data_IF_642006779107
#
_entry.id   IF_642006779107
#
_cell.length_a   1.000
_cell.length_b   1.000
_cell.length_c   1.000
_cell.angle_alpha   90.00
_cell.angle_beta   90.00
_cell.angle_gamma   90.00
#
_symmetry.space_group_name_H-M   'P 1'
#
loop_
_entity.id
_entity.type
_entity.pdbx_description
1 polymer ?
#
# COMPACT_ATOMS: atom_id res chain seq x y z
N UNK A 1 26.45 4.81 7.65
CA UNK A 1 26.52 4.65 5.97
C UNK A 1 28.13 5.11 5.68
N UNK A 2 27.85 4.83 4.58
CA UNK A 2 29.17 5.42 3.63
C UNK A 2 28.99 6.61 2.87
N UNK A 3 30.44 7.42 2.17
CA UNK A 3 30.00 8.12 1.18
C UNK A 3 30.88 7.57 0.06
N UNK A 4 30.26 7.39 -0.86
CA UNK A 4 30.83 6.70 -2.20
C UNK A 4 30.37 7.67 -3.67
N UNK A 5 30.95 8.00 -4.47
CA UNK A 5 31.04 8.38 -5.99
C UNK A 5 30.19 7.53 -6.87
N UNK A 6 29.43 8.16 -8.12
CA UNK A 6 28.93 7.35 -8.56
C UNK A 6 30.00 7.29 -9.98
N UNK A 7 29.88 5.57 -10.50
CA UNK A 7 31.16 5.29 -11.13
C UNK A 7 30.22 4.79 -12.03
N UNK A 8 29.16 4.32 -12.25
CA UNK A 8 28.43 2.89 -13.25
C UNK A 8 29.12 1.84 -12.66
N UNK A 9 29.17 1.08 -11.89
CA UNK A 9 29.28 0.10 -10.71
C UNK A 9 28.16 0.13 -9.47
N UNK A 10 28.85 0.98 -8.51
CA UNK A 10 28.87 1.45 -7.05
C UNK A 10 27.07 1.06 -6.98
N UNK A 11 26.21 2.20 -8.05
CA UNK A 11 25.25 2.23 -8.15
C UNK A 11 24.41 1.41 -7.72
N UNK A 12 24.77 0.43 -9.29
CA UNK A 12 24.39 -1.22 -9.47
C UNK A 12 24.29 -2.30 -8.72
N UNK A 13 25.51 -1.92 -7.82
CA UNK A 13 25.89 -3.20 -6.78
C UNK A 13 24.96 -2.53 -5.72
N UNK A 14 24.61 -1.59 -5.54
CA UNK A 14 23.65 -1.24 -4.36
C UNK A 14 22.17 -1.85 -4.68
N UNK A 15 21.87 -1.24 -6.03
CA UNK A 15 20.43 -2.08 -6.73
C UNK A 15 20.76 -3.39 -6.65
N UNK A 16 21.41 -3.97 -6.99
CA UNK A 16 21.38 -5.39 -7.01
C UNK A 16 21.34 -6.22 -5.70
N UNK A 17 22.32 -5.79 -4.37
CA UNK A 17 22.07 -5.53 -2.99
C UNK A 17 20.36 -5.56 -2.61
N UNK A 18 19.77 -4.40 -3.35
CA UNK A 18 18.00 -3.98 -2.62
C UNK A 18 17.49 -5.00 -3.08
N UNK A 19 17.57 -5.60 -4.76
CA UNK A 19 16.64 -6.34 -5.09
C UNK A 19 16.58 -7.69 -4.98
N UNK A 20 17.50 -8.15 -4.09
CA UNK A 20 18.12 -9.11 -3.81
C UNK A 20 17.77 -9.46 -2.27
N UNK A 21 17.33 -8.30 -1.50
CA UNK A 21 16.80 -8.18 -0.14
C UNK A 21 15.15 -8.23 -0.72
N UNK A 22 14.71 -7.76 -1.47
CA UNK A 22 13.46 -8.28 -2.26
C UNK A 22 13.17 -9.85 -2.13
N UNK A 23 13.76 -10.53 -2.85
CA UNK A 23 13.62 -11.77 -3.77
C UNK A 23 12.77 -12.80 -3.15
N UNK A 24 13.27 -13.12 -2.02
CA UNK A 24 12.71 -14.80 -1.36
C UNK A 24 12.05 -14.78 0.33
N UNK A 25 11.11 -15.07 -0.14
CA UNK A 25 10.28 -15.34 1.21
C UNK A 25 10.73 -16.83 1.91
N UNK A 26 11.11 -16.80 2.83
CA UNK A 26 11.90 -17.94 3.30
C UNK A 26 11.05 -19.13 3.62
N UNK A 27 11.14 -20.47 2.86
CA UNK A 27 10.86 -21.72 3.16
C UNK A 27 10.12 -21.38 3.89
N UNK A 28 10.76 -21.74 5.18
CA UNK A 28 10.07 -22.21 6.59
C UNK A 28 8.69 -20.89 6.88
N UNK A 29 8.74 -19.52 6.49
CA UNK A 29 7.65 -19.01 6.66
C UNK A 29 6.81 -19.46 5.93
N UNK A 30 6.71 -19.54 4.64
CA UNK A 30 5.83 -19.81 3.55
C UNK A 30 4.99 -21.00 4.18
N UNK A 31 6.46 -22.11 4.45
CA UNK A 31 5.30 -23.60 5.17
C UNK A 31 4.44 -23.25 6.28
N UNK A 32 5.19 -22.51 7.50
CA UNK A 32 4.10 -22.06 8.53
C UNK A 32 2.82 -21.18 8.05
N UNK A 33 3.18 -20.54 7.25
CA UNK A 33 1.39 -19.64 7.06
C UNK A 33 0.76 -20.44 6.15
N UNK A 34 1.69 -21.05 5.48
CA UNK A 34 0.52 -22.53 4.58
C UNK A 34 -0.16 -23.10 5.80
N UNK A 35 0.53 -23.86 6.93
CA UNK A 35 -0.46 -24.64 8.14
C UNK A 35 -1.30 -23.74 8.65
N UNK A 36 -1.40 -22.15 9.05
CA UNK A 36 -2.07 -21.29 9.79
C UNK A 36 -3.67 -21.18 8.49
N UNK A 37 -3.28 -20.80 7.18
CA UNK A 37 -4.48 -20.89 6.50
C UNK A 37 -5.24 -21.68 6.42
N UNK A 38 -4.33 -23.21 6.45
CA UNK A 38 -4.86 -24.34 6.12
C UNK A 38 -6.22 -25.17 7.56
N UNK A 39 -5.31 -24.47 8.46
CA UNK A 39 -5.96 -24.25 9.87
C UNK A 39 -7.10 -23.91 10.21
N UNK A 40 -7.04 -22.62 9.73
CA UNK A 40 -7.95 -21.57 9.94
C UNK A 40 -9.46 -21.67 8.62
N UNK A 41 -8.52 -22.10 7.34
CA UNK A 41 -9.81 -22.81 6.38
C UNK A 41 -10.71 -23.54 7.00
N UNK A 42 -10.14 -24.75 7.87
CA UNK A 42 -10.89 -26.02 8.16
C UNK A 42 -11.42 -25.96 9.75
N UNK A 43 -10.50 -24.94 10.57
CA UNK A 43 -11.31 -25.03 11.88
C UNK A 43 -12.65 -23.51 12.48
N UNK A 44 -11.83 -22.80 11.68
CA UNK A 44 -12.89 -21.40 10.99
C UNK A 44 -12.82 -20.27 12.54
N UNK A 45 -13.73 -20.18 13.40
CA UNK A 45 -13.13 -19.33 14.47
C UNK A 45 -12.47 -19.84 15.72
N UNK A 46 -12.53 -21.11 15.95
CA UNK A 46 -12.03 -21.90 16.82
C UNK A 46 -10.22 -21.84 16.42
N UNK A 47 -9.86 -22.41 15.43
CA UNK A 47 -8.84 -21.99 14.82
C UNK A 47 -8.46 -20.65 15.13
N UNK A 48 -8.54 -19.66 14.57
CA UNK A 48 -8.41 -17.89 14.67
C UNK A 48 -7.82 -18.10 15.81
N UNK A 49 -8.98 -18.67 16.62
CA UNK A 49 -8.68 -18.20 18.44
C UNK A 49 -7.76 -19.19 18.82
N UNK A 50 -6.90 -20.22 18.79
CA UNK A 50 -6.11 -20.92 18.90
C UNK A 50 -4.67 -20.39 18.29
N UNK A 51 -4.88 -19.48 17.04
CA UNK A 51 -3.60 -18.80 16.56
C UNK A 51 -3.81 -17.63 17.69
N UNK A 52 -4.12 -16.90 17.66
CA UNK A 52 -4.70 -15.40 18.42
C UNK A 52 -4.07 -15.47 19.90
N UNK A 53 -4.86 -16.81 20.42
CA UNK A 53 -3.76 -17.10 21.96
C UNK A 53 -2.07 -17.23 21.70
N UNK A 54 -1.75 -18.06 20.21
CA UNK A 54 -0.60 -18.63 20.38
C UNK A 54 0.60 -17.47 20.14
N UNK A 55 0.06 -16.63 19.44
CA UNK A 55 0.99 -15.62 18.83
C UNK A 55 0.73 -14.14 19.03
N UNK A 56 -0.36 -14.11 19.52
CA UNK A 56 -0.37 -12.28 20.73
C UNK A 56 -0.38 -12.25 22.13
N UNK A 57 -0.33 -13.86 22.48
CA UNK A 57 0.14 -14.11 24.25
C UNK A 57 -1.48 -13.30 24.52
N UNK A 58 -2.28 -13.71 24.32
CA UNK A 58 -3.40 -12.66 25.02
C UNK A 58 -5.35 -13.27 24.39
N UNK A 59 -5.45 -13.36 25.29
CA UNK A 59 -7.09 -13.86 24.53
C UNK A 59 -7.88 -12.80 24.91
N UNK A 60 -8.48 -12.11 23.97
CA UNK A 60 -9.08 -10.98 23.70
C UNK A 60 -10.54 -11.34 24.37
N UNK A 61 -11.29 -9.83 25.21
CA UNK A 61 -12.03 -9.65 26.48
C UNK A 61 -13.22 -10.23 25.11
N UNK A 62 -13.44 -9.29 24.01
CA UNK A 62 -14.52 -9.41 23.00
C UNK A 62 -13.61 -9.44 21.78
N UNK A 63 -14.24 -9.87 20.40
CA UNK A 63 -13.51 -10.37 19.62
C UNK A 63 -13.90 -9.02 18.14
N UNK A 64 -15.10 -8.68 18.61
CA UNK A 64 -16.13 -8.03 17.50
C UNK A 64 -16.48 -6.96 17.97
N UNK A 65 -16.55 -5.38 17.56
CA UNK A 65 -17.08 -4.71 17.32
C UNK A 65 -18.18 -3.96 16.59
N UNK A 66 -19.34 -3.36 16.74
CA UNK A 66 -19.84 -2.80 15.97
C UNK A 66 -19.47 -1.31 15.86
N UNK A 67 -19.84 -0.60 14.74
CA UNK A 67 -19.87 0.64 14.52
C UNK A 67 -20.48 1.23 15.83
N UNK A 68 -21.45 1.27 16.99
CA UNK A 68 -21.51 2.32 17.97
C UNK A 68 -20.60 1.86 18.53
N UNK A 69 -19.98 0.59 18.86
CA UNK A 69 -19.32 0.04 19.63
C UNK A 69 -17.73 1.07 19.52
N UNK A 70 -17.54 0.90 18.45
CA UNK A 70 -16.31 2.14 17.90
C UNK A 70 -16.22 3.42 17.57
N UNK A 71 -17.42 3.59 17.49
CA UNK A 71 -18.03 5.02 18.00
C UNK A 71 -17.68 5.92 19.37
N UNK A 72 -17.47 4.84 20.39
CA UNK A 72 -17.42 5.07 21.94
C UNK A 72 -15.80 5.26 22.29
N UNK A 73 -15.12 5.04 21.26
CA UNK A 73 -13.32 5.09 21.79
C UNK A 73 -12.93 6.51 21.43
N UNK A 74 -14.08 7.29 20.50
CA UNK A 74 -13.67 8.77 20.43
C UNK A 74 -13.83 9.75 21.55
N UNK A 75 -14.63 9.26 22.88
CA UNK A 75 -14.45 9.36 23.96
C UNK A 75 -13.50 9.56 25.20
N UNK A 76 -12.25 8.35 24.67
CA UNK A 76 -11.52 7.44 25.04
C UNK A 76 -10.14 8.27 25.05
N UNK A 77 -10.09 9.06 23.86
CA UNK A 77 -8.61 9.28 23.44
C UNK A 77 -8.07 10.89 24.01
N UNK A 78 -7.26 11.61 23.71
CA UNK A 78 -6.89 12.71 23.72
C UNK A 78 -7.60 13.63 22.76
N UNK A 79 -8.65 14.55 23.35
CA UNK A 79 -9.05 15.69 22.51
C UNK A 79 -8.29 16.34 21.41
N UNK A 80 -7.04 16.42 21.31
CA UNK A 80 -5.46 17.27 20.45
C UNK A 80 -5.35 15.82 19.10
N UNK A 81 -4.91 14.57 19.69
CA UNK A 81 -5.27 13.74 19.03
C UNK A 81 -6.30 13.29 18.14
N UNK A 82 -7.67 13.57 18.94
CA UNK A 82 -8.81 12.93 17.60
C UNK A 82 -8.91 14.72 17.07
N UNK A 83 -8.26 15.56 17.13
CA UNK A 83 -8.92 16.67 16.09
C UNK A 83 -7.46 16.98 14.83
N UNK A 84 -6.49 16.37 15.42
CA UNK A 84 -5.25 15.80 14.31
C UNK A 84 -6.00 14.58 13.26
N UNK A 85 -6.12 13.68 13.85
CA UNK A 85 -6.91 12.38 12.69
C UNK A 85 -7.77 12.90 11.96
N UNK A 86 -8.97 13.89 12.39
CA UNK A 86 -10.54 14.24 11.71
C UNK A 86 -9.75 15.34 10.73
N UNK A 87 -8.60 16.45 10.63
CA UNK A 87 -7.56 17.08 9.97
C UNK A 87 -7.07 16.24 8.92
N UNK A 88 -6.01 15.14 9.49
CA UNK A 88 -5.52 14.51 8.73
C UNK A 88 -6.40 13.49 7.60
N UNK A 89 -7.56 12.68 8.22
CA UNK A 89 -8.73 11.77 7.27
C UNK A 89 -9.86 13.71 6.35
N UNK A 90 -9.27 14.23 6.28
CA UNK A 90 -10.30 15.63 5.57
C UNK A 90 -9.09 15.73 4.79
N UNK A 91 -7.97 15.93 4.95
CA UNK A 91 -7.16 15.94 3.64
C UNK A 91 -6.88 14.68 2.82
N UNK A 92 -7.19 13.64 3.72
CA UNK A 92 -7.21 12.49 2.55
C UNK A 92 -8.16 12.05 2.12
N UNK A 93 -9.65 12.63 2.38
CA UNK A 93 -10.52 12.71 1.48
C UNK A 93 -10.75 14.09 0.38
N UNK A 94 -9.91 15.02 0.41
CA UNK A 94 -10.01 16.21 -0.44
C UNK A 94 -8.95 15.75 -1.59
N UNK A 95 -7.90 14.80 -1.33
CA UNK A 95 -6.84 14.09 -2.23
C UNK A 95 -7.45 13.07 -2.97
N UNK A 96 -8.28 11.73 -2.11
CA UNK A 96 -8.98 10.79 -2.78
C UNK A 96 -10.12 11.03 -3.26
N UNK A 97 -10.72 11.66 -3.39
CA UNK A 97 -12.35 12.02 -4.19
C UNK A 97 -11.87 12.54 -5.50
N UNK A 98 -10.88 13.03 -5.66
CA UNK A 98 -10.51 13.24 -7.19
C UNK A 98 -10.19 12.11 -7.84
N UNK A 99 -10.28 10.99 -7.55
CA UNK A 99 -9.38 9.71 -8.14
C UNK A 99 -11.00 9.49 -8.28
N UNK A 100 -12.23 9.57 -7.70
CA UNK A 100 -13.58 8.99 -8.26
C UNK A 100 -13.91 8.99 -9.74
N UNK A 101 -14.17 8.08 -10.32
CA UNK A 101 -14.42 7.75 -11.60
C UNK A 101 -16.06 7.24 -11.65
N UNK A 102 -16.40 8.13 -12.85
CA UNK A 102 -17.93 7.60 -13.18
C UNK A 102 -18.39 6.57 -14.27
N UNK A 103 -19.14 5.95 -13.81
CA UNK A 103 -19.28 5.15 -14.78
C UNK A 103 -19.85 5.99 -16.89
N UNK A 104 -19.73 5.02 -17.56
CA UNK A 104 -19.71 6.06 -18.74
C UNK A 104 -20.93 4.71 -19.75
N UNK A 105 -21.22 5.31 -20.73
CA UNK A 105 -21.73 4.92 -21.74
C UNK A 105 -21.58 5.88 -23.32
N UNK A 106 -21.77 5.33 -24.48
CA UNK A 106 -22.15 5.81 -25.88
C UNK A 106 -23.05 4.96 -26.59
N UNK A 107 -23.57 6.11 -27.27
CA UNK A 107 -24.82 5.51 -27.95
C UNK A 107 -24.23 5.55 -29.78
N UNK A 108 -24.24 4.87 -30.91
CA UNK A 108 -24.69 5.03 -32.00
C UNK A 108 -25.58 5.70 -32.61
N UNK A 109 -25.61 6.37 -33.54
CA UNK A 109 -26.99 6.95 -34.17
C UNK A 109 -28.00 5.39 -34.98
N UNK A 110 -26.94 4.13 -35.00
CA UNK A 110 -27.66 2.99 -35.43
C UNK A 110 -28.60 1.71 -34.22
N UNK A 111 -28.50 2.87 -32.96
CA UNK A 111 -29.20 2.23 -31.39
C UNK A 111 -28.21 1.19 -30.88
N UNK A 112 -26.50 0.87 -31.28
CA UNK A 112 -26.09 0.51 -30.38
C UNK A 112 -25.29 1.16 -29.49
N UNK A 113 -25.56 0.69 -27.99
CA UNK A 113 -24.88 1.09 -26.79
C UNK A 113 -24.12 0.44 -26.33
N UNK A 114 -22.63 0.63 -25.83
CA UNK A 114 -21.55 0.49 -25.33
C UNK A 114 -21.45 1.32 -24.14
N UNK A 115 -21.14 0.49 -22.84
CA UNK A 115 -20.32 1.66 -21.87
C UNK A 115 -19.23 0.77 -20.65
N UNK A 116 -18.96 1.24 -19.79
CA UNK A 116 -18.15 0.63 -18.57
C UNK A 116 -19.35 0.97 -17.38
N UNK A 117 -19.31 0.17 -16.54
CA UNK A 117 -19.96 0.41 -14.86
C UNK A 117 -19.10 0.24 -14.03
N UNK A 118 -18.58 0.96 -13.43
CA UNK A 118 -17.77 1.20 -12.32
C UNK A 118 -18.88 0.97 -10.92
N UNK A 119 -18.23 0.17 -10.69
CA UNK A 119 -18.71 -0.13 -8.59
C UNK A 119 -17.84 -0.06 -7.74
N UNK A 120 -17.62 -0.06 -6.53
CA UNK A 120 -17.10 -0.12 -5.42
C UNK A 120 -16.95 -1.84 -4.96
N UNK A 121 -16.19 -2.40 -4.47
CA UNK A 121 -16.28 -4.09 -4.28
C UNK A 121 -17.70 -3.85 -2.81
N UNK A 122 -18.00 -4.94 -2.57
CA UNK A 122 -18.98 -5.13 -1.99
C UNK A 122 -18.65 -4.88 -0.31
N UNK A 123 -17.11 -5.83 -0.16
CA UNK A 123 -17.06 -5.90 1.03
C UNK A 123 -15.16 -5.84 0.94
N UNK A 124 -14.50 -5.13 1.83
CA UNK A 124 -12.83 -4.66 2.29
C UNK A 124 -12.37 -5.37 3.29
N UNK A 125 -11.12 -5.98 3.43
CA UNK A 125 -10.82 -6.21 4.89
C UNK A 125 -9.62 -5.27 5.12
N UNK A 126 -9.46 -4.80 5.85
CA UNK A 126 -8.53 -3.73 6.90
C UNK A 126 -7.54 -4.31 7.65
N UNK A 127 -6.43 -4.45 7.33
CA UNK A 127 -5.21 -5.07 8.33
C UNK A 127 -4.33 -3.94 8.59
N UNK A 128 -4.53 -3.98 10.15
CA UNK A 128 -3.56 -2.81 10.73
C UNK A 128 -3.02 -3.44 11.75
N UNK A 129 -1.59 -3.08 11.92
CA UNK A 129 -0.68 -3.51 12.80
C UNK A 129 -1.19 -3.55 14.14
N UNK A 130 -0.91 -4.06 15.41
CA UNK A 130 -0.68 -4.05 16.29
C UNK A 130 0.54 -3.99 17.21
N UNK A 131 1.09 -4.29 17.99
CA UNK A 131 2.01 -4.50 18.61
C UNK A 131 2.95 -3.20 19.24
N UNK A 132 4.71 -3.17 18.83
CA UNK A 132 5.13 -1.63 19.53
C UNK A 132 4.85 -0.38 19.25
N UNK A 133 4.03 -0.02 17.77
CA UNK A 133 3.72 0.80 17.44
C UNK A 133 1.86 0.19 16.80
N UNK A 134 1.23 1.24 17.39
CA UNK A 134 -0.05 1.51 16.49
C UNK A 134 0.12 2.63 15.33
N UNK A 135 -0.74 2.00 14.38
CA UNK A 135 -0.36 3.01 13.07
C UNK A 135 -2.17 3.36 12.78
N UNK A 136 -2.74 4.18 13.72
CA UNK A 136 -3.94 5.16 13.69
C UNK A 136 -3.89 5.81 11.63
N UNK A 137 -2.77 6.37 11.39
CA UNK A 137 -2.76 6.62 10.06
C UNK A 137 -3.41 5.68 8.77
N UNK A 138 -2.69 4.39 9.75
CA UNK A 138 -3.06 3.28 7.89
C UNK A 138 -4.27 2.75 8.19
N UNK A 139 -5.32 3.11 9.38
CA UNK A 139 -6.68 2.57 9.39
C UNK A 139 -7.46 4.43 8.22
N UNK A 140 -7.06 5.46 8.33
CA UNK A 140 -7.25 6.57 7.33
C UNK A 140 -6.91 6.63 6.15
N UNK A 141 -5.47 5.69 5.88
CA UNK A 141 -5.13 5.70 4.21
C UNK A 141 -5.89 5.05 3.77
N UNK A 142 -6.29 3.20 4.47
CA UNK A 142 -6.75 2.06 3.54
C UNK A 142 -8.86 2.47 4.17
N UNK A 143 -8.78 3.15 4.57
CA UNK A 143 -10.44 3.19 5.02
C UNK A 143 -11.09 4.35 3.89
N UNK A 144 -10.50 5.63 4.16
CA UNK A 144 -10.86 6.80 3.09
C UNK A 144 -11.59 6.50 1.55
N UNK A 145 -10.32 5.81 1.07
CA UNK A 145 -10.33 5.87 -0.50
C UNK A 145 -11.22 4.68 -0.37
N UNK A 146 -11.77 3.76 -0.08
CA UNK A 146 -12.66 2.53 -0.11
C UNK A 146 -13.47 3.26 0.17
N UNK A 147 -14.24 4.25 1.41
CA UNK A 147 -15.24 5.29 1.65
C UNK A 147 -15.83 5.49 0.33
N UNK A 148 -14.95 6.35 -0.12
CA UNK A 148 -15.09 7.07 -1.68
C UNK A 148 -15.13 6.13 -2.44
N UNK A 149 -14.78 5.06 -2.69
CA UNK A 149 -14.73 4.15 -3.84
C UNK A 149 -16.46 3.75 -3.75
N UNK A 150 -17.20 3.74 -2.66
CA UNK A 150 -18.60 3.20 -2.09
C UNK A 150 -18.33 1.80 -1.66
N UNK A 151 -17.35 1.26 -1.50
CA UNK A 151 -17.63 0.16 -0.73
C UNK A 151 -18.39 -0.18 0.42
N UNK A 152 -19.20 -1.15 0.21
CA UNK A 152 -20.46 -1.06 1.05
C UNK A 152 -19.96 -1.72 3.02
N UNK A 153 -19.11 -2.16 2.66
CA UNK A 153 -18.75 -2.69 4.07
C UNK A 153 -17.26 -2.68 4.34
N UNK A 154 -16.74 -2.26 5.20
CA UNK A 154 -15.00 -1.89 5.67
C UNK A 154 -15.04 -2.70 6.89
N UNK A 155 -14.41 -3.97 6.89
CA UNK A 155 -14.05 -4.64 7.87
C UNK A 155 -12.88 -4.39 8.69
N UNK A 156 -12.35 -4.09 9.27
CA UNK A 156 -10.73 -4.10 9.88
C UNK A 156 -10.25 -5.24 11.15
N UNK A 157 -9.56 -5.89 10.78
CA UNK A 157 -8.33 -6.40 11.74
C UNK A 157 -6.99 -5.73 12.20
N UNK A 158 -7.47 -5.95 13.70
CA UNK A 158 -6.33 -5.58 14.19
C UNK A 158 -5.77 -6.51 15.39
N UNK A 159 -4.64 -6.73 15.88
CA UNK A 159 -4.30 -7.87 17.15
C UNK A 159 -4.90 -7.02 18.27
N UNK A 160 -5.24 -7.71 19.27
CA UNK A 160 -5.18 -7.54 20.74
C UNK A 160 -4.00 -6.88 21.43
N UNK A 161 -4.39 -5.92 22.21
CA UNK A 161 -3.25 -5.41 22.77
C UNK A 161 -2.78 -7.06 24.10
N UNK A 162 -2.19 -6.43 24.83
CA UNK A 162 -1.14 -7.44 26.01
C UNK A 162 -2.43 -7.36 26.70
N UNK A 163 -3.16 -7.06 27.22
CA UNK A 163 -4.31 -6.74 28.20
C UNK A 163 -5.70 -7.46 27.59
N UNK A 164 -5.75 -7.61 26.23
CA UNK A 164 -6.94 -8.04 25.69
C UNK A 164 -7.66 -7.18 25.21
N UNK A 165 -7.60 -6.21 25.19
CA UNK A 165 -8.23 -4.92 25.02
C UNK A 165 -7.47 -4.30 23.43
N UNK A 166 -8.94 -3.67 22.42
CA UNK A 166 -8.25 -2.65 21.64
C UNK A 166 -7.61 -1.52 22.12
N UNK A 167 -6.67 -1.22 20.91
CA UNK A 167 -6.00 -0.08 21.30
C UNK A 167 -7.13 1.56 20.99
N UNK A 168 -7.09 2.31 21.59
CA UNK A 168 -8.36 3.20 21.59
C UNK A 168 -7.88 3.98 20.64
N UNK A 169 -6.50 4.86 20.14
CA UNK A 169 -6.27 5.55 19.46
C UNK A 169 -6.56 4.98 17.64
N UNK A 170 -6.32 3.43 17.37
CA UNK A 170 -6.86 3.05 16.46
C UNK A 170 -8.47 2.46 16.31
N UNK A 171 -9.16 2.75 17.30
CA UNK A 171 -10.25 2.54 17.52
C UNK A 171 -11.15 3.83 17.10
N UNK A 172 -10.38 4.81 17.63
CA UNK A 172 -10.78 6.03 17.33
C UNK A 172 -10.39 6.69 16.07
N UNK A 173 -9.53 6.23 15.13
CA UNK A 173 -9.14 6.49 13.99
C UNK A 173 -10.40 5.62 12.83
N UNK A 174 -10.49 4.22 13.45
CA UNK A 174 -11.53 3.34 12.77
C UNK A 174 -12.71 4.40 12.58
N UNK A 175 -13.68 4.97 13.69
CA UNK A 175 -14.94 5.67 14.07
C UNK A 175 -14.63 6.52 13.08
N UNK A 176 -13.73 7.56 13.10
CA UNK A 176 -13.14 8.52 12.33
C UNK A 176 -13.10 8.40 10.82
N UNK A 177 -12.49 7.46 10.44
CA UNK A 177 -12.87 6.69 8.96
C UNK A 177 -14.05 6.25 8.06
N UNK A 178 -14.50 5.68 9.24
CA UNK A 178 -16.36 5.19 9.19
C UNK A 178 -15.95 3.51 8.83
N UNK A 179 -15.08 2.87 9.41
CA UNK A 179 -15.21 1.59 9.23
C UNK A 179 -16.42 1.24 10.35
N UNK A 180 -17.01 -0.30 9.47
CA UNK A 180 -18.23 -0.53 9.74
C UNK A 180 -18.32 -1.78 10.97
N UNK A 181 -17.38 -2.59 10.90
CA UNK A 181 -16.91 -3.70 12.21
C UNK A 181 -15.01 -3.55 12.20
N UNK A 182 -14.82 -3.76 13.64
CA UNK A 182 -13.64 -4.05 13.85
C UNK A 182 -13.71 -5.59 14.69
N UNK A 183 -12.39 -6.53 14.42
CA UNK A 183 -12.15 -7.48 14.53
C UNK A 183 -10.81 -7.96 15.88
N UNK A 184 -10.70 -7.91 16.61
CA UNK A 184 -9.26 -8.12 17.52
C UNK A 184 -8.75 -9.44 16.94
N UNK A 185 -8.22 -9.67 15.58
CA UNK A 185 -7.75 -10.52 15.68
C UNK A 185 -6.42 -10.12 14.42
N UNK A 186 -4.85 -10.46 14.84
CA UNK A 186 -3.83 -10.26 14.10
C UNK A 186 -3.22 -11.56 13.15
N UNK A 187 -1.94 -11.19 12.41
CA UNK A 187 -0.76 -12.35 12.02
C UNK A 187 -2.09 -13.24 10.90
N UNK A 188 -0.85 -13.96 10.18
CA UNK A 188 -1.57 -14.83 8.91
C UNK A 188 -3.06 -15.29 9.08
N UNK A 189 -3.61 -16.02 10.20
CA UNK A 189 -4.80 -16.14 10.91
C UNK A 189 -6.27 -15.05 10.53
N UNK A 190 -5.89 -13.82 10.43
CA UNK A 190 -6.40 -12.85 10.08
C UNK A 190 -6.88 -12.57 8.86
N UNK A 191 -5.48 -12.63 8.03
CA UNK A 191 -5.80 -12.72 6.44
C UNK A 191 -6.54 -13.96 6.17
N UNK A 192 -6.18 -15.30 6.43
CA UNK A 192 -7.11 -16.43 6.27
C UNK A 192 -8.93 -16.32 6.21
N UNK A 193 -8.76 -15.89 7.83
CA UNK A 193 -9.86 -15.37 7.90
C UNK A 193 -10.78 -14.52 7.26
N UNK A 194 -10.27 -13.37 6.98
CA UNK A 194 -10.74 -12.51 5.87
C UNK A 194 -11.36 -12.91 4.16
N UNK A 195 -9.96 -14.05 3.70
CA UNK A 195 -9.84 -14.56 3.06
C UNK A 195 -11.27 -15.58 2.94
N UNK A 196 -11.28 -16.34 3.67
CA UNK A 196 -12.15 -17.52 3.36
C UNK A 196 -13.72 -17.31 3.79
N UNK A 197 -13.80 -16.66 5.20
CA UNK A 197 -14.77 -15.78 6.23
C UNK A 197 -14.57 -17.24 6.94
N UNK A 198 -15.40 -17.31 8.21
CA UNK A 198 -15.31 -17.43 9.46
C UNK A 198 -16.74 -17.90 10.05
N UNK A 199 -17.38 -18.19 11.02
CA UNK A 199 -18.50 -18.20 11.56
C UNK A 199 -18.83 -16.83 12.00
N UNK A 200 -18.11 -15.88 12.30
CA UNK A 200 -17.93 -14.73 12.68
C UNK A 200 -17.47 -13.21 11.65
N UNK A 201 -16.09 -14.35 11.57
CA UNK A 201 -15.11 -12.70 10.34
C UNK A 201 -16.42 -13.00 9.01
N UNK A 202 -16.90 -12.09 8.40
CA UNK A 202 -17.37 -12.65 7.10
C UNK A 202 -15.93 -12.12 6.11
N UNK A 203 -16.29 -13.02 4.76
CA UNK A 203 -15.17 -13.16 3.33
C UNK A 203 -15.55 -11.92 2.79
N UNK A 204 -14.28 -11.28 2.34
CA UNK A 204 -13.68 -10.18 1.97
C UNK A 204 -13.91 -10.42 0.32
N UNK A 205 -13.52 -8.72 -0.29
CA UNK A 205 -13.24 -9.35 -1.56
C UNK A 205 -11.85 -8.73 -2.15
N UNK A 206 -11.39 -8.28 -1.17
CA UNK A 206 -10.49 -7.24 -0.94
C UNK A 206 -9.47 -7.46 0.63
N UNK A 207 -8.39 -7.42 0.87
CA UNK A 207 -7.58 -7.48 1.87
C UNK A 207 -6.47 -6.23 1.53
N UNK A 208 -6.62 -5.23 2.02
CA UNK A 208 -5.49 -3.91 1.95
C UNK A 208 -4.25 -3.64 3.67
N UNK A 209 -3.80 -3.16 3.29
CA UNK A 209 -3.14 -2.50 4.99
C UNK A 209 -1.67 -3.22 4.96
N UNK A 210 -0.48 -3.07 5.38
CA UNK A 210 0.25 -3.05 5.79
C UNK A 210 0.53 -4.62 7.18
N UNK A 211 1.65 -5.06 6.94
CA UNK A 211 1.90 -6.28 7.95
C UNK A 211 3.19 -7.13 7.89
N UNK A 212 3.54 -7.45 9.09
CA UNK A 212 4.58 -8.55 8.80
C UNK A 212 5.20 -9.02 8.37
N UNK A 213 5.97 -10.09 8.11
CA UNK A 213 6.25 -10.99 6.95
C UNK A 213 5.08 -12.36 6.61
N UNK A 214 4.98 -12.40 7.98
CA UNK A 214 3.66 -13.43 8.02
C UNK A 214 2.23 -12.81 7.12
N UNK A 215 2.27 -11.62 7.51
CA UNK A 215 0.75 -11.27 7.13
C UNK A 215 1.04 -10.82 5.63
N UNK A 216 2.48 -10.55 5.19
CA UNK A 216 2.59 -10.53 3.83
C UNK A 216 2.97 -11.64 2.94
N UNK A 217 2.85 -12.25 3.49
CA UNK A 217 3.87 -13.81 2.90
C UNK A 217 1.64 -14.48 2.36
N UNK A 218 0.95 -14.26 3.59
CA UNK A 218 -0.15 -14.81 3.52
C UNK A 218 -1.24 -14.27 2.52
N UNK A 219 -1.06 -12.59 2.34
CA UNK A 219 -1.87 -12.10 1.42
C UNK A 219 -1.14 -12.55 0.03
N UNK A 220 0.08 -12.94 -0.78
CA UNK A 220 0.74 -13.49 -0.97
C UNK A 220 -0.02 -14.66 -1.74
N UNK A 221 -0.36 -15.87 -0.69
CA UNK A 221 -0.18 -16.95 -0.98
C UNK A 221 -1.98 -16.97 -0.99
N UNK A 222 -2.59 -15.98 -0.82
CA UNK A 222 -4.17 -15.75 -0.79
C UNK A 222 -4.57 -15.08 -2.00
N UNK A 223 -3.56 -14.49 -2.60
CA UNK A 223 -4.13 -13.64 -3.90
C UNK A 223 -4.94 -14.98 -4.98
N UNK A 224 -5.51 -14.58 -5.50
CA UNK A 224 -6.74 -15.29 -6.97
C UNK A 224 -7.80 -15.89 -5.57
N UNK A 225 -7.87 -15.53 -4.35
CA UNK A 225 -9.03 -16.47 -3.49
C UNK A 225 -9.60 -15.21 -2.86
N UNK A 226 -9.10 -14.16 -2.74
CA UNK A 226 -9.60 -12.62 -2.46
C UNK A 226 -8.20 -11.73 -3.47
N UNK A 227 -8.79 -10.75 -3.55
CA UNK A 227 -7.41 -9.93 -4.18
C UNK A 227 -6.87 -9.08 -2.88
N UNK A 228 -5.87 -7.98 -3.23
CA UNK A 228 -4.67 -7.65 -2.24
C UNK A 228 -4.74 -6.01 -2.98
N UNK A 229 -4.44 -5.08 -2.15
CA UNK A 229 -3.25 -3.92 -2.28
C UNK A 229 -2.32 -4.21 -3.15
N UNK A 230 -1.23 -4.91 -2.21
CA UNK A 230 0.29 -5.19 -2.71
C UNK A 230 1.07 -6.51 -2.18
N UNK A 231 2.03 -7.16 -2.40
CA UNK A 231 2.98 -7.67 -1.77
C UNK A 231 4.05 -6.63 -1.03
N UNK A 232 4.06 -6.15 0.03
CA UNK A 232 4.81 -5.27 0.45
C UNK A 232 6.41 -5.60 1.25
N UNK A 233 7.37 -4.64 0.47
CA UNK A 233 8.71 -5.15 1.03
C UNK A 233 9.02 -4.30 2.36
N UNK A 234 9.89 -4.04 2.68
CA UNK A 234 10.88 -3.01 3.56
C UNK A 234 10.82 -2.01 2.92
N UNK A 235 10.40 -0.76 4.01
CA UNK A 235 10.39 0.52 3.60
C UNK A 235 11.39 1.32 3.15
N UNK A 236 11.36 2.25 2.39
CA UNK A 236 12.68 2.75 1.37
C UNK A 236 12.43 4.46 1.16
N UNK A 237 13.63 5.19 1.76
CA UNK A 237 13.40 6.39 1.02
C UNK A 237 14.91 6.53 0.11
N UNK A 238 14.61 7.12 -0.84
CA UNK A 238 15.63 7.89 -2.06
C UNK A 238 15.24 9.35 -1.93
N UNK A 239 16.62 10.19 -1.70
CA UNK A 239 16.38 11.64 -1.23
C UNK A 239 17.77 12.00 -2.80
N UNK A 240 17.16 13.06 -3.69
CA UNK A 240 18.27 13.43 -4.28
C UNK A 240 18.16 15.02 -4.25
N UNK A 241 19.26 15.35 -3.82
CA UNK A 241 19.99 16.44 -3.27
C UNK A 241 20.75 17.45 -3.72
N UNK A 242 20.66 19.03 -4.18
CA UNK A 242 21.32 19.83 -4.92
C UNK A 242 22.16 20.53 -3.62
N UNK A 243 23.08 21.24 -3.75
CA UNK A 243 23.70 21.95 -2.61
C UNK A 243 23.28 22.95 -1.87
N UNK A 244 21.83 23.40 -2.10
CA UNK A 244 20.62 24.14 -1.83
C UNK A 244 20.15 23.78 -0.97
N UNK A 245 20.41 21.93 -0.40
CA UNK A 245 19.35 21.48 0.60
C UNK A 245 20.35 21.89 2.06
N UNK A 246 19.48 21.46 3.22
CA UNK A 246 19.93 21.62 4.65
C UNK A 246 20.40 20.06 4.55
N UNK A 247 21.31 20.07 5.16
CA UNK A 247 21.97 18.53 5.91
C UNK A 247 21.28 17.96 6.91
N UNK A 248 20.59 18.89 7.90
CA UNK A 248 20.10 18.76 8.95
C UNK A 248 18.72 18.33 8.99
N UNK A 249 17.96 18.55 7.41
CA UNK A 249 16.79 18.04 6.98
C UNK A 249 16.82 16.69 6.31
N UNK A 250 17.90 16.65 5.58
CA UNK A 250 18.29 15.26 5.05
C UNK A 250 18.34 14.23 5.97
N UNK A 251 19.47 14.58 6.54
CA UNK A 251 19.62 13.63 8.07
C UNK A 251 18.43 12.98 8.95
N UNK A 252 17.14 14.05 9.22
CA UNK A 252 16.07 13.87 9.89
C UNK A 252 15.39 12.61 8.96
N UNK A 253 15.11 13.37 7.78
CA UNK A 253 14.54 12.20 6.69
C UNK A 253 14.85 11.07 6.34
N UNK A 254 16.09 10.63 6.55
CA UNK A 254 17.03 9.19 6.45
C UNK A 254 16.52 8.60 7.37
N UNK A 255 16.94 9.37 8.76
CA UNK A 255 16.19 8.43 9.54
C UNK A 255 14.83 8.39 10.10
N UNK A 256 14.09 8.83 9.61
CA UNK A 256 12.76 8.94 9.78
C UNK A 256 12.70 7.49 8.73
N UNK A 257 12.65 7.21 7.90
CA UNK A 257 12.41 5.83 7.27
C UNK A 257 13.58 4.81 7.46
N UNK A 258 14.51 4.96 7.90
CA UNK A 258 15.76 3.68 8.70
C UNK A 258 14.77 3.46 9.94
N UNK A 259 14.39 4.66 10.66
CA UNK A 259 13.72 3.13 12.20
C UNK A 259 12.55 2.30 12.30
N UNK A 260 11.83 2.73 10.80
CA UNK A 260 10.63 1.63 10.62
C UNK A 260 10.90 0.17 10.90
N UNK A 261 12.25 0.00 10.12
CA UNK A 261 13.09 -1.58 10.39
C UNK A 261 14.25 -1.89 10.28
N UNK A 262 14.91 -2.67 10.63
CA UNK A 262 16.66 -3.44 10.45
C UNK A 262 16.07 -3.36 8.59
N UNK A 263 15.38 -3.47 8.55
CA UNK A 263 15.78 -3.99 6.49
C UNK A 263 15.54 -2.41 5.48
N UNK A 264 14.54 -1.20 6.65
CA UNK A 264 14.90 -0.12 5.51
C UNK A 264 15.97 -0.03 5.03
N UNK A 265 15.51 0.74 3.74
CA UNK A 265 16.74 1.60 2.93
C UNK A 265 16.91 2.51 3.09
N UNK A 266 17.66 3.60 3.11
CA UNK A 266 18.04 5.13 2.95
C UNK A 266 18.55 5.58 2.67
N UNK A 267 18.85 6.12 1.11
CA UNK A 267 19.99 6.61 0.32
C UNK A 267 19.58 8.22 0.41
N UNK A 268 20.43 8.58 -0.25
CA UNK A 268 20.97 10.10 -0.61
C UNK A 268 21.66 10.37 -1.83
N UNK A 269 21.23 10.81 -2.77
CA UNK A 269 22.03 10.99 -4.47
C UNK A 269 22.41 12.66 -3.73
N UNK A 270 23.35 12.52 -4.09
CA UNK A 270 23.85 14.23 -4.48
C UNK A 270 25.02 14.25 -5.45
N UNK A 271 24.29 16.03 -5.98
CA UNK A 271 25.60 16.82 -6.48
C UNK A 271 26.88 17.10 -6.03
N UNK A 272 26.56 17.47 -4.43
CA UNK A 272 27.51 18.20 -3.00
C UNK A 272 28.47 16.96 -2.40
N UNK A 273 29.52 17.31 -2.70
CA UNK A 273 30.63 16.15 -1.88
C UNK A 273 30.79 16.94 -0.28
N UNK A 274 30.50 18.33 -0.09
CA UNK A 274 30.30 18.64 1.23
C UNK A 274 28.97 18.79 1.64
N UNK A 275 27.68 18.81 1.05
CA UNK A 275 26.81 18.43 1.63
C UNK A 275 26.40 16.80 1.92
N UNK A 276 27.31 15.78 1.46
CA UNK A 276 27.24 14.49 1.76
C UNK A 276 27.88 14.34 3.11
N UNK A 277 28.78 15.34 3.06
CA UNK A 277 29.48 15.47 4.64
C UNK A 277 29.18 16.15 5.41
N UNK A 278 28.25 16.55 5.30
CA UNK A 278 27.31 17.39 6.16
C UNK A 278 26.71 16.37 6.59
N UNK A 279 25.81 15.99 5.98
CA UNK A 279 24.42 15.08 5.95
C UNK A 279 25.06 14.38 7.01
N UNK A 280 25.88 13.20 6.29
CA UNK A 280 26.79 12.37 7.64
C UNK A 280 26.81 12.74 9.20
N UNK A 281 27.60 14.21 8.76
CA UNK A 281 27.63 14.65 10.37
C UNK A 281 26.58 15.00 11.33
N UNK A 282 25.83 15.52 10.64
CA UNK A 282 24.08 15.68 11.07
C UNK A 282 22.93 14.49 11.51
N UNK A 283 24.17 13.34 10.82
CA UNK A 283 23.38 11.85 10.82
C UNK A 283 23.81 11.48 12.72
N UNK A 284 25.04 11.32 12.29
CA UNK A 284 25.89 10.84 13.59
C UNK A 284 25.53 11.94 15.12
N UNK A 285 24.98 13.73 14.74
CA UNK A 285 24.18 14.53 15.76
C UNK A 285 23.11 13.83 16.57
N UNK A 286 22.12 13.72 15.35
CA UNK A 286 20.78 13.50 15.41
C UNK A 286 20.19 12.43 16.25
N UNK A 287 21.02 11.45 15.76
CA UNK A 287 20.85 9.57 16.09
C UNK A 287 20.63 9.49 17.55
N UNK A 288 21.74 10.30 18.22
CA UNK A 288 21.88 10.16 19.67
C UNK A 288 20.53 10.27 20.47
N UNK A 289 19.92 11.02 20.00
CA UNK A 289 18.72 11.72 20.78
C UNK A 289 17.58 10.60 20.24
N UNK A 290 17.44 9.91 19.44
CA UNK A 290 16.02 8.96 18.74
C UNK A 290 16.42 7.68 20.01
N UNK A 291 14.72 7.62 19.99
CA UNK A 291 14.56 6.18 20.82
C UNK A 291 15.17 4.75 20.20
N UNK A 292 14.84 4.75 18.92
CA UNK A 292 15.44 4.04 18.11
C UNK A 292 16.65 3.65 17.45
N UNK A 293 17.43 4.05 18.27
CA UNK A 293 19.15 3.93 17.69
C UNK A 293 19.47 2.69 16.88
N UNK A 294 19.46 1.35 17.80
CA UNK A 294 19.71 0.31 17.06
C UNK A 294 19.10 0.09 15.62
N UNK A 295 17.99 0.22 15.65
CA UNK A 295 16.92 0.01 14.54
C UNK A 295 17.81 0.68 13.46
N UNK A 296 17.60 2.33 13.69
CA UNK A 296 18.33 2.87 12.41
C UNK A 296 19.59 2.82 12.27
N UNK A 297 20.84 2.41 13.07
CA UNK A 297 22.38 1.99 12.86
C UNK A 297 21.81 0.92 12.17
N UNK A 298 21.23 -0.18 12.25
CA UNK A 298 21.19 -1.51 11.66
C UNK A 298 20.88 -1.07 10.14
N UNK A 299 20.05 -0.59 10.03
CA UNK A 299 19.39 -0.18 8.74
C UNK A 299 20.46 0.55 7.62
N UNK A 300 21.20 1.38 8.27
CA UNK A 300 21.80 2.54 8.00
C UNK A 300 23.09 1.03 7.42
N UNK A 301 23.68 0.48 8.09
CA UNK A 301 24.88 -0.21 8.15
C UNK A 301 24.60 -0.93 6.99
N UNK A 302 23.41 -1.91 6.78
CA UNK A 302 23.18 -2.68 5.91
C UNK A 302 22.51 -1.88 4.77
N UNK A 303 22.04 -0.79 4.87
CA UNK A 303 21.43 -0.76 3.53
C UNK A 303 21.32 0.83 3.46
N UNK A 304 22.01 1.93 3.96
CA UNK A 304 22.03 3.07 3.99
C UNK A 304 23.13 3.25 3.35
N UNK A 305 23.13 4.33 2.10
CA UNK A 305 24.48 4.76 1.64
C UNK A 305 24.16 6.29 0.98
N UNK A 306 24.94 7.03 1.04
CA UNK A 306 25.52 7.99 0.38
C UNK A 306 25.96 8.12 -0.73
N UNK A 307 25.37 8.37 -2.34
CA UNK A 307 26.25 8.44 -3.25
C UNK A 307 26.46 9.99 -3.74
N UNK A 308 27.46 10.18 -4.28
CA UNK A 308 28.15 11.74 -4.94
C UNK A 308 27.71 11.84 -6.66
N UNK A 309 26.72 11.92 -7.37
CA UNK A 309 26.74 11.82 -8.57
C UNK A 309 26.89 13.27 -9.21
N UNK A 310 27.65 13.08 -10.10
CA UNK A 310 28.21 14.16 -11.37
C UNK A 310 27.55 15.14 -11.64
N UNK A 311 25.75 14.94 -11.63
CA UNK A 311 25.12 16.04 -12.00
C UNK A 311 23.48 15.04 -11.70
N UNK A 312 22.26 16.43 -11.20
CA UNK A 312 21.00 15.96 -11.06
C UNK A 312 20.28 14.71 -12.21
N UNK A 313 20.82 14.56 -13.52
CA UNK A 313 20.40 13.66 -14.47
C UNK A 313 20.75 12.47 -14.03
N UNK A 314 22.26 12.37 -13.88
CA UNK A 314 22.55 10.92 -13.29
C UNK A 314 21.80 10.43 -12.25
N UNK A 315 21.68 11.63 -11.00
CA UNK A 315 20.85 10.86 -9.90
C UNK A 315 19.23 10.34 -10.64
N UNK A 316 18.61 11.29 -11.06
CA UNK A 316 17.35 11.09 -11.31
C UNK A 316 17.14 9.59 -12.43
N UNK A 317 18.16 9.31 -13.30
CA UNK A 317 18.11 7.95 -13.68
C UNK A 317 18.10 7.04 -12.95
N UNK A 318 19.36 7.35 -12.05
CA UNK A 318 19.63 5.86 -11.01
C UNK A 318 18.22 5.77 -10.13
N UNK A 319 17.90 7.26 -9.16
CA UNK A 319 15.92 7.30 -8.83
C UNK A 319 15.11 6.58 -10.20
N UNK A 320 14.97 6.01 -11.51
CA UNK A 320 14.01 5.29 -11.77
C UNK A 320 14.47 4.33 -11.99
N UNK A 321 15.84 3.96 -11.82
CA UNK A 321 16.17 2.58 -11.87
C UNK A 321 15.71 1.76 -10.84
N UNK A 322 15.61 2.33 -9.28
CA UNK A 322 15.47 1.92 -7.92
C UNK A 322 13.89 1.59 -8.40
N UNK A 323 13.36 2.90 -8.37
CA UNK A 323 12.06 2.94 -8.53
C UNK A 323 11.45 3.09 -6.66
N UNK A 324 12.21 4.10 -6.21
CA UNK A 324 11.70 3.84 -4.87
C UNK A 324 10.14 3.77 -4.16
N UNK A 325 10.27 3.59 -2.76
CA UNK A 325 8.52 3.89 -2.30
C UNK A 325 8.54 5.42 -2.25
N UNK A 326 9.81 5.67 -1.76
CA UNK A 326 9.82 7.58 -1.24
C UNK A 326 10.43 8.00 -2.09
N UNK A 327 10.16 9.11 -2.73
CA UNK A 327 11.65 9.90 -3.26
C UNK A 327 11.29 11.03 -2.81
N UNK A 328 12.41 11.90 -2.13
CA UNK A 328 12.23 13.22 -2.41
C UNK A 328 13.27 14.44 -2.81
N UNK A 329 12.74 15.27 -3.90
CA UNK A 329 13.60 15.88 -4.48
C UNK A 329 13.72 17.10 -3.70
N UNK A 330 15.09 17.24 -2.86
CA UNK A 330 15.41 18.74 -2.00
C UNK A 330 16.33 19.00 -2.75
N UNK A 331 16.19 20.12 -4.17
CA UNK A 331 16.18 20.69 -4.77
C UNK A 331 16.33 21.97 -5.45
N UNK A 332 16.63 23.30 -5.74
CA UNK A 332 16.21 24.61 -5.47
C UNK A 332 15.13 25.01 -6.45
N UNK A 333 14.79 23.64 -7.50
CA UNK A 333 13.36 24.13 -8.65
C UNK A 333 13.05 22.69 -8.92
N UNK A 334 12.39 21.91 -7.59
CA UNK A 334 12.26 20.38 -7.91
C UNK A 334 10.66 20.62 -8.88
N UNK A 335 9.79 21.69 -8.94
CA UNK A 335 8.88 21.49 -10.10
C UNK A 335 9.32 21.42 -11.52
N UNK A 336 10.98 21.35 -11.85
CA UNK A 336 11.66 21.46 -12.86
C UNK A 336 11.82 19.81 -13.34
N UNK A 337 11.88 18.98 -12.54
CA UNK A 337 12.58 17.68 -12.58
C UNK A 337 11.22 16.86 -12.16
N UNK A 338 10.29 17.17 -12.03
CA UNK A 338 9.23 15.68 -11.87
C UNK A 338 8.57 15.01 -13.10
N UNK A 339 8.97 16.09 -13.93
CA UNK A 339 8.27 15.67 -15.83
C UNK A 339 9.86 14.27 -15.81
N UNK A 340 10.93 14.33 -14.83
CA UNK A 340 11.85 13.57 -15.41
C UNK A 340 11.67 12.04 -14.33
N UNK A 341 10.59 11.93 -13.37
CA UNK A 341 10.33 10.84 -12.34
C UNK A 341 9.21 10.02 -12.86
N UNK A 342 9.70 8.91 -13.44
CA UNK A 342 9.04 7.39 -14.18
C UNK A 342 8.63 6.70 -13.42
N UNK A 343 9.25 6.16 -12.25
CA UNK A 343 9.07 5.54 -11.31
C UNK A 343 9.55 6.32 -10.22
N UNK A 344 8.37 6.26 -8.72
CA UNK A 344 8.32 5.97 -7.53
C UNK A 344 6.80 6.03 -6.63
N UNK A 345 7.02 5.11 -5.79
CA UNK A 345 5.91 5.53 -4.92
C UNK A 345 5.46 6.61 -4.90
N UNK A 346 6.06 7.65 -4.15
CA UNK A 346 5.63 9.00 -3.86
C UNK A 346 6.45 9.80 -3.91
N UNK A 347 6.41 11.40 -4.71
CA UNK A 347 7.37 11.98 -4.99
C UNK A 347 6.97 13.09 -4.08
N UNK A 348 8.30 13.93 -3.57
CA UNK A 348 8.14 14.63 -2.28
C UNK A 348 9.30 15.90 -2.64
N UNK A 349 8.63 17.51 -2.94
CA UNK A 349 8.80 18.25 -3.45
C UNK A 349 9.21 19.75 -3.02
N UNK A 350 11.20 19.76 -2.83
CA UNK A 350 11.32 20.55 -1.94
C UNK A 350 11.71 20.30 -0.28
N UNK A 351 12.90 21.50 -0.02
CA UNK A 351 13.08 21.16 1.57
C UNK A 351 12.33 21.37 2.91
N UNK A 352 10.71 21.65 2.06
CA UNK A 352 9.43 21.39 3.04
C UNK A 352 8.48 20.91 2.94
N UNK A 353 8.75 19.31 1.96
CA UNK A 353 7.72 18.70 1.89
C UNK A 353 8.49 16.86 2.31
N UNK A 354 8.84 17.16 3.62
CA UNK A 354 9.38 15.77 4.26
C UNK A 354 8.35 14.76 4.53
N UNK A 355 8.74 12.99 4.28
CA UNK A 355 8.05 11.64 3.91
C UNK A 355 7.15 11.77 5.38
N UNK A 356 7.62 12.40 6.46
CA UNK A 356 6.60 12.20 7.36
C UNK A 356 5.22 12.78 7.67
N UNK A 357 4.99 13.98 6.11
CA UNK A 357 4.13 14.96 5.90
C UNK A 357 2.83 13.94 4.93
N UNK A 358 3.37 13.11 3.87
CA UNK A 358 2.80 12.46 3.21
C UNK A 358 2.26 11.11 4.31
N UNK A 359 3.35 10.82 5.17
CA UNK A 359 2.76 9.65 5.87
C UNK A 359 1.19 10.23 6.69
N UNK A 360 1.38 11.30 7.47
CA UNK A 360 0.43 11.28 7.98
C UNK A 360 -0.57 12.61 8.32
N UNK A 361 -0.40 13.26 6.79
CA UNK A 361 -1.35 14.99 6.56
C UNK A 361 -1.82 15.06 5.42
N UNK A 362 -0.81 15.01 4.73
CA UNK A 362 -0.62 15.58 3.15
C UNK A 362 -2.03 15.14 2.35
N UNK A 363 -2.07 14.17 2.70
CA UNK A 363 -3.42 13.61 1.77
C UNK A 363 -3.29 12.75 0.91
N UNK A 364 -2.19 12.34 -0.11
CA UNK A 364 -2.04 11.00 -0.71
C UNK A 364 -1.65 9.96 0.00
N UNK A 365 -1.74 9.26 -0.45
CA UNK A 365 -1.85 7.54 0.32
C UNK A 365 -0.08 7.28 0.57
N UNK A 366 -0.15 6.65 1.81
CA UNK A 366 1.31 6.29 2.36
C UNK A 366 1.09 4.34 1.75
N UNK A 367 -0.21 4.04 1.50
CA UNK A 367 0.62 2.51 1.35
C UNK A 367 1.18 2.44 -0.03
N UNK A 368 1.79 2.55 -0.90
CA UNK A 368 2.74 2.56 -1.81
C UNK A 368 3.83 1.24 -2.14
N UNK A 369 3.88 0.81 -3.19
CA UNK A 369 4.94 0.29 -3.87
C UNK A 369 6.24 0.29 -3.44
N UNK A 370 6.44 -1.62 -3.05
CA UNK A 370 8.29 -1.11 -2.41
C UNK A 370 9.02 -2.02 -3.65
N UNK A 371 10.26 -1.86 -3.09
CA UNK A 371 11.49 -3.42 -3.42
C UNK A 371 11.20 -3.15 -5.12
N UNK A 372 10.99 -1.87 -5.73
CA UNK A 372 11.08 -1.57 -6.99
C UNK A 372 9.92 -1.42 -7.96
N UNK A 373 9.04 -2.16 -7.09
CA UNK A 373 7.34 -2.29 -7.87
C UNK A 373 6.75 -0.88 -8.49
N UNK A 374 7.28 0.37 -8.41
CA UNK A 374 6.64 1.51 -8.65
C UNK A 374 6.67 1.39 -10.32
N UNK A 375 7.61 0.49 -10.48
CA UNK A 375 7.85 0.47 -11.70
C UNK A 375 6.19 -0.06 -12.81
N UNK A 376 5.52 -0.40 -11.85
CA UNK A 376 4.37 -1.58 -12.24
C UNK A 376 3.02 -1.54 -11.64
N UNK A 377 3.03 -0.82 -10.10
CA UNK A 377 2.37 -0.62 -9.03
C UNK A 377 1.87 0.70 -8.54
N UNK A 378 1.19 1.16 -8.47
CA UNK A 378 0.74 2.74 -7.78
C UNK A 378 0.16 2.52 -6.74
N UNK A 379 0.35 3.50 -5.52
CA UNK A 379 -0.05 3.66 -4.37
C UNK A 379 -1.42 3.52 -4.35
N UNK A 380 -1.57 2.76 -3.38
CA UNK A 380 -2.85 2.80 -3.13
C UNK A 380 -4.25 3.97 -3.14
N UNK A 381 -5.34 3.67 -4.19
CA UNK A 381 -6.38 4.43 -4.21
C UNK A 381 -7.85 4.55 -4.61
N UNK A 382 -8.88 5.33 -5.01
CA UNK A 382 -10.34 4.89 -5.13
C UNK A 382 -10.03 3.54 -6.01
N UNK A 383 -9.15 3.52 -6.70
CA UNK A 383 -9.00 2.95 -8.27
C UNK A 383 -9.24 1.24 -7.54
N UNK A 384 -8.14 1.03 -6.86
CA UNK A 384 -8.07 0.20 -5.85
C UNK A 384 -9.16 -0.71 -4.75
N UNK A 385 -9.98 -0.06 -4.82
CA UNK A 385 -11.42 -0.06 -4.31
C UNK A 385 -12.52 -0.48 -5.12
N UNK A 386 -12.29 0.15 -6.61
CA UNK A 386 -13.79 -0.33 -7.63
C UNK A 386 -13.06 -1.73 -8.15
N UNK A 387 -14.39 -2.01 -9.11
CA UNK A 387 -14.30 -2.92 -10.32
C UNK A 387 -15.10 -2.68 -11.73
N UNK A 388 -14.86 -2.88 -12.66
CA UNK A 388 -14.94 -2.17 -13.60
C UNK A 388 -15.86 -3.11 -14.29
N UNK A 389 -16.64 -3.18 -15.29
CA UNK A 389 -17.74 -4.40 -16.38
C UNK A 389 -18.08 -3.58 -17.55
N UNK A 390 -17.59 -4.11 -18.66
CA UNK A 390 -18.30 -3.87 -20.19
C UNK A 390 -19.94 -3.76 -20.14
N UNK A 391 -20.64 -3.07 -20.92
CA UNK A 391 -21.87 -3.86 -20.99
C UNK A 391 -21.98 -3.10 -22.47
N UNK A 392 -22.97 -4.57 -23.68
CA UNK A 392 -23.02 -3.68 -24.92
C UNK A 392 -24.04 -4.47 -25.35
N UNK A 393 -25.36 -3.22 -25.79
CA UNK A 393 -26.20 -3.65 -26.54
C UNK A 393 -26.17 -3.53 -27.98
N UNK A 394 -26.57 -4.47 -28.45
CA UNK A 394 -27.14 -4.53 -30.16
C UNK A 394 -28.47 -4.57 -30.57
N UNK A 395 -28.69 -4.13 -31.62
CA UNK A 395 -30.26 -4.21 -32.25
C UNK A 395 -30.06 -5.52 -33.52
N UNK A 396 -31.48 -5.97 -33.36
CA UNK A 396 -31.00 -7.22 -34.76
C UNK A 396 -30.30 -7.22 -35.72
N UNK A 397 -30.21 -5.49 -36.57
CA UNK A 397 -30.51 -4.69 -37.52
C UNK A 397 -28.38 -4.80 -37.49
N UNK A 398 -28.33 -3.87 -36.70
CA UNK A 398 -27.07 -3.59 -36.34
C UNK A 398 -25.95 -5.31 -35.82
N UNK A 399 -26.33 -6.40 -35.56
CA UNK A 399 -26.07 -7.50 -35.23
C UNK A 399 -25.93 -8.47 -36.78
N UNK A 400 -27.03 -8.00 -37.62
CA UNK A 400 -26.83 -8.37 -38.82
C UNK A 400 -26.07 -8.23 -40.06
N UNK A 401 -25.38 -6.99 -39.63
CA UNK A 401 -24.35 -5.74 -40.27
C UNK A 401 -23.44 -6.75 -40.03
N UNK A 402 -22.77 -7.09 -39.13
CA UNK A 402 -21.16 -7.49 -38.07
C UNK A 402 -21.27 -8.97 -38.32
N UNK A 403 -22.71 -9.96 -39.19
CA UNK A 403 -22.83 -10.89 -38.50
C UNK A 403 -21.85 -12.20 -39.50
N UNK A 404 -21.47 -11.76 -40.55
CA UNK A 404 -20.60 -13.04 -41.41
C UNK A 404 -19.35 -11.87 -41.13
N UNK A 405 -18.75 -11.93 -40.57
CA UNK A 405 -17.24 -11.28 -40.15
C UNK A 405 -16.76 -11.41 -38.73
N UNK A 406 -18.10 -11.52 -38.08
CA UNK A 406 -17.76 -12.06 -36.48
C UNK A 406 -17.73 -13.99 -36.45
N UNK A 407 -18.26 -14.50 -37.63
CA UNK A 407 -18.21 -16.05 -38.24
C UNK A 407 -17.40 -16.32 -38.69
N UNK A 408 -16.94 -15.61 -39.66
CA UNK A 408 -15.52 -15.90 -40.15
C UNK A 408 -14.52 -15.72 -39.23
N UNK A 409 -13.72 -14.45 -38.24
CA UNK A 409 -13.36 -14.55 -37.15
C UNK A 409 -13.52 -16.35 -36.30
N UNK A 410 -14.83 -16.16 -36.20
CA UNK A 410 -14.74 -17.34 -35.00
C UNK A 410 -14.62 -18.97 -35.84
N UNK A 411 -14.76 -19.20 -36.82
CA UNK A 411 -14.36 -20.03 -38.00
C UNK A 411 -12.87 -20.07 -37.94
N UNK A 412 -12.31 -19.17 -38.44
CA UNK A 412 -11.07 -18.82 -38.39
C UNK A 412 -9.99 -19.44 -37.46
N UNK A 413 -10.75 -19.19 -36.36
CA UNK A 413 -9.98 -19.99 -34.48
C UNK A 413 -10.30 -20.66 -34.27
N UNK A 414 -11.32 -21.74 -35.65
CA UNK A 414 -11.41 -23.22 -35.65
C UNK A 414 -12.73 -23.14 -33.92
N UNK A 415 -13.56 -22.10 -33.97
CA UNK A 415 -14.94 -21.67 -32.69
C UNK A 415 -15.79 -22.30 -33.60
N UNK A 416 -16.30 -22.90 -34.07
CA UNK A 416 -17.56 -23.24 -34.88
C UNK A 416 -18.75 -23.24 -34.00
N UNK A 417 -19.04 -23.10 -32.59
CA UNK A 417 -19.55 -22.90 -31.45
C UNK A 417 -20.03 -21.64 -31.71
N UNK A 418 -18.78 -20.29 -32.02
CA UNK A 418 -19.15 -19.11 -31.72
C UNK A 418 -19.99 -18.26 -33.14
N UNK A 419 -19.64 -19.53 -34.14
CA UNK A 419 -19.90 -18.77 -35.37
C UNK A 419 -21.40 -19.33 -35.65
N UNK A 420 -22.04 -20.40 -34.83
CA UNK A 420 -23.84 -21.12 -34.56
C UNK A 420 -24.22 -20.02 -34.43
N UNK A 421 -23.09 -19.43 -32.40
CA UNK A 421 -24.30 -18.76 -32.03
C UNK A 421 -24.60 -17.48 -32.52
N UNK A 422 -23.99 -17.02 -33.59
CA UNK A 422 -24.65 -15.82 -34.17
C UNK A 422 -25.80 -16.31 -35.84
N UNK A 423 -24.97 -17.42 -36.24
CA UNK A 423 -25.57 -18.04 -37.00
C UNK A 423 -27.59 -18.04 -37.09
N UNK A 424 -27.49 -19.04 -35.64
CA UNK A 424 -28.98 -18.88 -35.16
C UNK A 424 -30.02 -17.86 -35.12
N UNK A 425 -28.94 -16.90 -35.25
CA UNK A 425 -29.84 -15.59 -34.48
C UNK A 425 -31.04 -15.10 -36.02
N UNK A 426 -30.55 -15.56 -36.73
CA UNK A 426 -30.88 -15.04 -38.16
C UNK A 426 -31.35 -16.35 -39.04
N UNK A 427 -31.52 -17.29 -39.01
CA UNK A 427 -32.31 -18.51 -38.93
C UNK A 427 -33.57 -18.53 -38.77
#
# INVERSE_FOLDING_TARGET
>A
MKITKANGVVEYQLLAQLKQRAGETDPKITEAVTTIINGVKEGGDEAVREYTVRFDGSVPKKIEFDKDEIHAFLDQVDPAFKDAVVKAQQNIYDFHQRQAQQSWMTTKESGVIMGQRIRGLKRVGIYVPGGTAAYPSSVLMNAVPAKIAGVQEIIMVTPPGKDGNPNPNIMAAAAVAGVDKVYLVGGAQAVAALAYGTQRIPKVDKIVGPGNIFVATAKKLLYGVVDIDMVAGPSEILIVADSTADASFLAADLMSQAEHDMRASAILLTTSESLAKNTLREIDRQIKTLVRQEIIQKSFDDYGEIIVCDNLRQALDFANELAPEHLELCVAEPLKYIGMVDNAGSVFLGNWSPEPLGDYYAGPNHVLPTSGTARFFSPLSVDSFVKKSSFIYYTPEELKKAKDDIMLLAETEGLTAHANSIKVRFE
#
